data_IF_798133553254
#
_entry.id   IF_798133553254
#
_cell.length_a   1.000
_cell.length_b   1.000
_cell.length_c   1.000
_cell.angle_alpha   90.00
_cell.angle_beta   90.00
_cell.angle_gamma   90.00
#
_symmetry.space_group_name_H-M   'P 1'
#
loop_
_entity.id
_entity.type
_entity.pdbx_description
1 polymer ?
#
# COMPACT_ATOMS: atom_id res chain seq x y z
N UNK A 1 -1.79 -6.17 -14.73
CA UNK A 1 -2.54 -5.67 -14.43
C UNK A 1 -3.40 -6.54 -13.64
N UNK A 2 -3.67 -6.56 -12.34
CA UNK A 2 -4.74 -7.24 -11.35
C UNK A 2 -5.83 -7.20 -11.90
N UNK A 3 -6.71 -8.00 -12.56
CA UNK A 3 -8.42 -8.27 -12.95
C UNK A 3 -9.23 -7.16 -10.93
N UNK A 4 -10.09 -6.43 -11.66
CA UNK A 4 -11.14 -6.05 -10.53
C UNK A 4 -11.99 -7.14 -9.76
N UNK A 5 -12.27 -8.52 -10.28
CA UNK A 5 -12.15 -9.59 -9.44
C UNK A 5 -11.68 -10.30 -8.56
N UNK A 6 -10.42 -9.90 -9.07
CA UNK A 6 -9.26 -10.41 -8.03
C UNK A 6 -9.42 -9.58 -6.28
N UNK A 7 -10.02 -7.78 -6.99
CA UNK A 7 -9.83 -7.18 -5.61
C UNK A 7 -11.42 -7.17 -4.77
N UNK A 8 -12.59 -8.44 -4.77
CA UNK A 8 -13.21 -8.47 -4.24
C UNK A 8 -14.09 -7.17 -3.76
N UNK A 9 -14.50 -6.14 -4.91
CA UNK A 9 -15.07 -5.14 -4.87
C UNK A 9 -16.38 -5.49 -4.91
N UNK A 10 -17.23 -5.12 -3.57
CA UNK A 10 -19.06 -5.27 -4.16
C UNK A 10 -19.34 -4.41 -5.05
N UNK A 11 -20.31 -5.09 -5.86
CA UNK A 11 -21.10 -4.98 -7.01
C UNK A 11 -21.64 -3.46 -6.56
N UNK A 12 -22.25 -3.21 -6.06
CA UNK A 12 -22.69 -1.95 -5.31
C UNK A 12 -21.41 -0.66 -5.35
N UNK A 13 -20.53 -1.14 -5.13
CA UNK A 13 -18.94 -0.15 -5.37
C UNK A 13 -18.46 0.18 -6.58
N UNK A 14 -18.52 -0.90 -7.42
CA UNK A 14 -17.85 -1.22 -8.64
C UNK A 14 -17.96 -0.03 -9.29
N UNK A 15 -18.87 0.93 -10.05
CA UNK A 15 -18.54 2.06 -10.17
C UNK A 15 -17.59 3.31 -9.83
N UNK A 16 -18.09 3.20 -8.48
CA UNK A 16 -17.48 4.53 -7.64
C UNK A 16 -15.71 3.96 -7.23
N UNK A 17 -15.52 2.83 -7.31
CA UNK A 17 -14.09 2.60 -7.14
C UNK A 17 -13.71 2.19 -8.76
N UNK A 18 -13.59 1.83 -9.46
CA UNK A 18 -13.77 2.28 -11.46
C UNK A 18 -13.24 3.80 -11.13
N UNK A 19 -14.10 4.70 -11.20
CA UNK A 19 -13.56 5.94 -11.31
C UNK A 19 -12.72 6.73 -10.77
N UNK A 20 -12.65 6.00 -9.21
CA UNK A 20 -11.15 6.55 -8.78
C UNK A 20 -9.86 5.85 -9.08
N UNK A 21 -10.04 4.29 -9.01
CA UNK A 21 -9.04 3.53 -9.72
C UNK A 21 -8.45 4.46 -11.16
N UNK A 22 -8.91 4.96 -11.83
CA UNK A 22 -8.60 5.05 -13.00
C UNK A 22 -7.81 6.69 -12.83
N UNK A 23 -8.22 7.70 -12.03
CA UNK A 23 -8.06 8.30 -11.89
C UNK A 23 -6.25 8.69 -11.07
N UNK A 24 -6.50 7.47 -10.24
CA UNK A 24 -5.10 7.08 -9.79
C UNK A 24 -4.14 6.75 -10.45
N UNK A 25 -4.67 5.95 -11.71
CA UNK A 25 -3.63 4.90 -12.52
C UNK A 25 -3.08 6.90 -13.21
N UNK A 26 -4.14 7.09 -13.85
CA UNK A 26 -3.24 8.41 -14.54
C UNK A 26 -2.37 8.68 -14.12
N UNK A 27 -2.32 9.13 -12.66
CA UNK A 27 -1.42 10.37 -11.84
C UNK A 27 -0.12 9.55 -11.71
N UNK A 28 -0.52 7.87 -11.02
CA UNK A 28 0.87 7.29 -11.14
C UNK A 28 1.75 6.87 -12.13
N UNK A 29 0.45 6.54 -13.47
CA UNK A 29 1.80 6.43 -14.58
C UNK A 29 2.26 7.88 -14.97
N UNK A 30 1.91 8.96 -15.01
CA UNK A 30 2.95 10.48 -15.13
C UNK A 30 4.01 10.75 -14.46
N UNK A 31 3.80 10.44 -13.16
CA UNK A 31 4.56 10.65 -11.78
C UNK A 31 5.05 9.89 -10.77
N UNK A 32 4.61 8.37 -11.02
CA UNK A 32 5.10 7.22 -10.33
C UNK A 32 5.72 6.21 -11.20
N UNK A 33 5.32 5.28 -10.68
CA UNK A 33 5.35 3.56 -10.98
C UNK A 33 3.67 3.05 -11.14
N UNK A 34 4.35 1.75 -12.06
CA UNK A 34 2.75 0.74 -11.98
C UNK A 34 2.67 0.27 -10.27
N UNK A 35 3.83 0.21 -9.48
CA UNK A 35 3.68 -0.59 -8.33
C UNK A 35 2.76 0.58 -7.13
N UNK A 36 2.71 1.84 -7.79
CA UNK A 36 2.12 2.66 -6.86
C UNK A 36 0.33 2.81 -7.13
N UNK A 37 0.74 2.71 -8.95
CA UNK A 37 -0.96 2.51 -9.50
C UNK A 37 -1.64 0.66 -8.90
N UNK A 38 -0.78 0.15 -8.63
CA UNK A 38 -0.87 -1.64 -7.98
C UNK A 38 -1.77 -1.47 -6.34
N UNK A 39 -0.71 -0.40 -5.25
CA UNK A 39 -1.06 -0.12 -4.34
C UNK A 39 -2.29 0.92 -4.07
N UNK A 40 -2.77 1.75 -4.98
CA UNK A 40 -3.37 2.47 -4.90
C UNK A 40 -5.07 1.76 -5.00
N UNK A 41 -4.89 0.88 -5.85
CA UNK A 41 -6.26 -0.21 -6.58
C UNK A 41 -6.74 -0.84 -4.94
N UNK A 42 -5.45 -2.04 -4.44
CA UNK A 42 -5.98 -2.50 -3.59
C UNK A 42 -6.56 -1.19 -2.32
N UNK A 43 -5.66 -0.35 -1.99
CA UNK A 43 -6.30 0.60 -1.29
C UNK A 43 -7.88 0.67 -1.35
N UNK A 44 -8.11 1.53 -2.69
CA UNK A 44 -9.37 1.63 -2.93
C UNK A 44 -10.51 0.33 -2.65
N UNK A 45 -10.09 -0.83 -3.18
CA UNK A 45 -10.78 -2.34 -3.29
C UNK A 45 -11.05 -2.39 -1.46
N UNK A 46 -9.69 -2.04 -0.48
CA UNK A 46 -10.12 -2.30 0.99
C UNK A 46 -11.32 -0.87 1.55
N UNK A 47 -11.13 -0.21 0.75
CA UNK A 47 -12.02 0.96 1.35
C UNK A 47 -13.43 0.63 0.98
N UNK A 48 -14.22 0.18 -0.59
CA UNK A 48 -14.62 -0.50 -0.99
C UNK A 48 -15.60 -1.57 -0.36
N UNK A 49 -14.80 -1.92 1.10
CA UNK A 49 -14.91 -3.15 1.54
C UNK A 49 -15.90 -2.89 2.62
N UNK A 50 -15.42 -2.26 3.43
CA UNK A 50 -15.85 -1.30 4.58
C UNK A 50 -17.63 -0.86 4.61
N UNK A 51 -17.91 -1.01 5.68
CA UNK A 51 -19.66 -0.87 6.41
C UNK A 51 -20.07 0.22 7.18
N UNK A 52 -20.33 1.28 6.42
CA UNK A 52 -20.84 1.76 5.38
C UNK A 52 -19.27 2.10 4.31
N UNK A 53 -19.18 1.58 3.09
CA UNK A 53 -17.83 2.01 2.55
C UNK A 53 -18.02 3.46 2.73
N UNK A 54 -16.52 4.45 2.77
CA UNK A 54 -16.47 5.68 3.05
C UNK A 54 -16.53 6.00 1.75
N UNK A 55 -16.19 5.47 0.64
CA UNK A 55 -16.28 5.86 -1.00
C UNK A 55 -17.90 6.79 -1.53
N UNK A 56 -18.50 6.22 -0.61
CA UNK A 56 -20.24 6.62 -1.10
C UNK A 56 -20.54 8.43 -1.22
N UNK A 57 -19.74 8.94 -0.44
CA UNK A 57 -19.38 10.21 0.18
C UNK A 57 -18.40 10.87 -0.66
N UNK A 58 -18.20 12.28 -0.90
CA UNK A 58 -17.14 13.35 -1.15
C UNK A 58 -16.74 13.10 -2.69
N UNK A 59 -15.97 14.02 -3.27
CA UNK A 59 -15.29 13.92 -4.95
C UNK A 59 -14.00 12.61 -4.84
N UNK A 60 -14.61 12.10 -5.97
CA UNK A 60 -13.65 10.87 -5.97
C UNK A 60 -12.42 11.26 -6.40
N UNK A 61 -11.94 12.60 -7.30
CA UNK A 61 -10.54 13.09 -7.47
C UNK A 61 -9.77 13.58 -5.94
N UNK A 62 -11.15 13.96 -5.10
CA UNK A 62 -10.15 14.18 -3.42
C UNK A 62 -9.62 12.86 -3.25
N UNK A 63 -10.53 11.83 -2.95
CA UNK A 63 -10.31 10.02 -2.54
C UNK A 63 -9.04 9.81 -3.65
N UNK A 64 -9.14 9.82 -4.72
CA UNK A 64 -7.89 9.60 -5.72
C UNK A 64 -6.61 10.22 -5.30
N UNK A 65 -6.24 11.80 -4.86
CA UNK A 65 -5.43 12.20 -4.59
C UNK A 65 -5.30 12.03 -3.32
N UNK A 66 -6.26 11.72 -2.11
CA UNK A 66 -5.72 10.83 -0.49
C UNK A 66 -4.90 9.90 -0.43
N UNK A 67 -5.79 8.79 -1.27
CA UNK A 67 -4.85 7.51 -1.41
C UNK A 67 -3.62 7.24 -1.83
N UNK A 68 -3.30 8.17 -3.32
CA UNK A 68 -1.92 8.24 -3.31
C UNK A 68 -0.94 8.97 -2.41
N UNK A 69 -1.48 10.32 -1.96
CA UNK A 69 -0.71 11.15 -1.21
C UNK A 69 -0.82 10.03 0.50
N UNK A 70 -1.68 9.16 0.87
CA UNK A 70 -1.63 8.25 2.07
C UNK A 70 -0.58 7.30 1.46
N UNK A 71 -0.38 6.57 0.73
CA UNK A 71 0.73 5.77 0.02
C UNK A 71 1.91 6.18 -0.07
N UNK A 72 1.88 7.56 -0.36
CA UNK A 72 3.14 8.25 -0.53
C UNK A 72 4.13 8.68 1.24
N UNK A 73 3.16 8.93 1.77
CA UNK A 73 3.46 9.31 3.34
C UNK A 73 4.10 7.16 3.95
N UNK A 74 3.43 6.48 3.57
CA UNK A 74 3.69 5.06 4.11
C UNK A 74 5.13 4.77 3.44
N UNK A 75 5.48 5.31 2.38
CA UNK A 75 6.35 5.10 1.32
C UNK A 75 7.65 5.80 1.50
N UNK A 76 7.75 6.93 1.89
CA UNK A 76 8.11 8.31 2.01
C UNK A 76 8.91 8.99 0.39
N UNK A 77 7.57 8.80 -0.27
CA UNK A 77 7.30 9.54 -1.52
C UNK A 77 8.23 11.26 -0.99
N UNK A 78 7.81 11.66 -0.31
CA UNK A 78 8.54 13.42 -0.30
C UNK A 78 9.65 13.24 0.27
N UNK A 79 10.66 12.42 0.50
CA UNK A 79 11.90 11.80 1.02
C UNK A 79 12.86 12.24 -0.56
N UNK A 80 13.53 13.67 -0.90
CA UNK A 80 14.44 13.33 -2.07
C UNK A 80 15.58 12.54 -2.22
N UNK A 81 15.61 11.65 -1.01
CA UNK A 81 16.82 10.45 -1.00
C UNK A 81 16.15 9.44 -1.61
N UNK A 82 14.42 9.00 -1.95
CA UNK A 82 13.89 8.11 -2.20
C UNK A 82 13.65 8.10 -3.80
N UNK A 83 13.27 7.53 -4.54
CA UNK A 83 12.54 6.88 -5.84
C UNK A 83 11.54 6.37 -5.70
N UNK A 84 10.30 6.71 -6.20
CA UNK A 84 10.44 8.17 -6.81
C UNK A 84 10.47 9.05 -5.77
N UNK A 85 11.08 10.48 -6.17
CA UNK A 85 10.47 11.47 -5.27
C UNK A 85 9.45 12.22 -5.63
N UNK A 86 8.58 12.43 -4.86
CA UNK A 86 7.60 13.70 -6.02
C UNK A 86 6.91 14.95 -4.72
N UNK A 87 6.77 16.02 -5.03
CA UNK A 87 6.47 16.55 -3.18
C UNK A 87 5.06 16.61 -3.62
N UNK A 88 4.15 17.14 -2.48
CA UNK A 88 2.95 17.19 -1.69
C UNK A 88 2.32 18.19 -3.05
N UNK A 89 3.08 19.34 -3.99
CA UNK A 89 2.27 20.26 -5.01
C UNK A 89 2.41 19.30 -6.00
N UNK A 90 2.91 18.92 -6.40
CA UNK A 90 3.25 18.12 -7.56
C UNK A 90 1.64 17.32 -7.61
N UNK A 91 1.68 16.43 -6.74
CA UNK A 91 0.72 15.80 -6.39
C UNK A 91 -0.60 16.34 -6.48
N UNK A 92 -0.49 17.71 -5.77
CA UNK A 92 -1.75 18.11 -5.42
C UNK A 92 -2.21 18.95 -7.36
N UNK A 93 -1.42 19.31 -7.58
CA UNK A 93 -1.57 19.87 -8.83
C UNK A 93 -2.24 18.81 -10.16
N UNK A 94 -1.22 18.07 -9.73
CA UNK A 94 -1.88 16.73 -11.04
C UNK A 94 -3.55 15.81 -10.59
N UNK A 95 -3.90 16.22 -9.58
CA UNK A 95 -4.97 15.95 -8.70
C UNK A 95 -6.34 17.53 -9.24
N UNK A 96 -5.49 18.17 -9.58
CA UNK A 96 -6.30 19.62 -9.26
C UNK A 96 -7.01 19.56 -7.92
N UNK A 97 -6.39 19.27 -6.95
CA UNK A 97 -7.12 18.90 -5.66
C UNK A 97 -6.26 20.31 -4.71
N UNK A 98 -7.05 21.06 -3.74
CA UNK A 98 -6.40 21.53 -2.68
C UNK A 98 -5.77 20.32 -1.84
N UNK A 99 -4.21 20.79 -1.02
CA UNK A 99 -3.17 20.29 -0.34
C UNK A 99 -4.04 19.76 1.02
N UNK A 100 -4.85 20.47 1.17
CA UNK A 100 -5.27 20.34 2.45
C UNK A 100 -6.78 20.05 2.29
N UNK A 101 -7.71 19.20 1.48
CA UNK A 101 -8.68 18.44 0.95
C UNK A 101 -7.76 17.09 0.72
N UNK A 102 -6.42 16.94 0.29
CA UNK A 102 -5.86 15.75 0.17
C UNK A 102 -5.32 15.37 1.24
N UNK A 103 -5.13 16.09 2.45
CA UNK A 103 -4.03 15.97 3.69
C UNK A 103 -5.52 15.45 4.58
N UNK A 104 -6.40 16.15 4.42
CA UNK A 104 -7.70 15.57 5.32
C UNK A 104 -8.00 14.04 4.97
N UNK A 105 -7.97 13.80 3.73
CA UNK A 105 -8.57 12.16 2.79
C UNK A 105 -7.56 11.70 2.89
N UNK A 106 -6.54 12.19 3.07
CA UNK A 106 -5.11 10.90 3.20
C UNK A 106 -5.07 10.47 4.73
N UNK A 107 -5.62 11.57 5.56
CA UNK A 107 -5.60 10.86 7.24
C UNK A 107 -6.55 10.07 7.68
N UNK A 108 -7.89 10.00 6.64
CA UNK A 108 -9.04 9.15 6.58
C UNK A 108 -8.82 8.22 6.13
N UNK A 109 -7.92 7.90 5.23
CA UNK A 109 -7.79 6.49 4.98
C UNK A 109 -6.39 6.11 5.65
N UNK A 110 -5.51 6.72 5.98
CA UNK A 110 -4.93 6.01 7.03
C UNK A 110 -5.50 5.61 8.02
N UNK A 111 -6.02 6.64 9.04
CA UNK A 111 -7.04 5.79 10.10
C UNK A 111 -7.67 4.39 9.70
N UNK A 112 -8.54 4.50 8.56
CA UNK A 112 -9.71 3.62 8.49
C UNK A 112 -8.76 2.10 8.37
N UNK A 113 -7.93 2.09 7.38
CA UNK A 113 -6.94 1.19 7.17
C UNK A 113 -5.93 0.47 7.74
N UNK A 114 -6.13 1.41 9.37
CA UNK A 114 -4.83 1.58 10.19
C UNK A 114 -3.18 1.54 9.38
N UNK A 115 -3.04 2.35 8.45
CA UNK A 115 -2.14 2.55 7.68
C UNK A 115 -0.65 2.66 8.19
N UNK A 116 0.21 2.62 8.64
CA UNK A 116 1.17 2.54 9.21
C UNK A 116 3.04 1.75 8.22
N UNK A 117 4.22 2.63 8.86
CA UNK A 117 5.00 2.16 8.62
C UNK A 117 5.68 0.89 8.81
N UNK A 118 4.79 -0.02 9.68
CA UNK A 118 4.98 -1.11 9.79
C UNK A 118 3.35 -1.92 9.31
N UNK A 119 2.85 -1.54 8.40
CA UNK A 119 2.07 -2.14 7.46
C UNK A 119 2.13 -2.72 5.97
N UNK A 120 3.30 -3.92 5.89
CA UNK A 120 3.56 -4.50 4.75
C UNK A 120 2.96 -4.40 3.01
N UNK A 121 1.49 -4.53 3.81
CA UNK A 121 0.57 -4.98 2.80
C UNK A 121 0.21 -3.62 1.71
N UNK A 122 1.15 -2.53 2.26
CA UNK A 122 0.68 -1.15 1.95
C UNK A 122 2.24 -0.17 1.32
N UNK A 123 3.05 -0.74 1.36
CA UNK A 123 4.30 -0.46 1.24
C UNK A 123 4.85 -1.36 -0.36
N UNK A 124 5.51 -0.03 -1.00
CA UNK A 124 6.45 -0.51 -1.98
C UNK A 124 7.28 -1.50 -2.14
N UNK A 125 7.39 -2.21 -2.88
CA UNK A 125 8.23 -3.27 -2.63
C UNK A 125 9.45 -3.09 -2.40
N UNK A 126 10.60 -2.14 -2.89
CA UNK A 126 11.49 -1.46 -2.40
C UNK A 126 11.88 -1.02 -1.38
N UNK A 127 10.54 -0.51 -0.33
CA UNK A 127 10.49 0.32 0.65
C UNK A 127 10.24 -0.72 2.11
N UNK A 128 9.13 -2.07 0.89
CA UNK A 128 9.09 -3.27 1.98
C UNK A 128 10.57 -4.04 2.46
N UNK A 129 11.67 -3.70 0.94
CA UNK A 129 12.83 -4.84 1.84
C UNK A 129 13.55 -4.04 1.98
N UNK A 130 13.47 -2.62 2.02
CA UNK A 130 14.32 -1.84 3.24
C UNK A 130 14.12 -1.94 4.51
N UNK A 131 13.08 -2.09 4.83
CA UNK A 131 12.31 -1.55 6.10
C UNK A 131 12.54 -1.93 7.50
N UNK A 132 13.33 -1.88 8.20
CA UNK A 132 13.95 -2.96 9.37
C UNK A 132 13.00 -3.33 10.63
N UNK A 133 11.86 -1.87 10.56
CA UNK A 133 10.58 -2.34 10.92
C UNK A 133 9.44 -3.74 10.76
N UNK A 134 10.07 -4.05 9.74
CA UNK A 134 9.38 -5.68 9.28
C UNK A 134 10.26 -6.43 9.47
N UNK A 135 11.49 -6.35 9.35
CA UNK A 135 12.07 -7.49 9.07
C UNK A 135 12.57 -8.18 10.63
N UNK A 136 12.93 -7.36 11.80
CA UNK A 136 13.33 -7.52 12.90
C UNK A 136 12.43 -8.59 14.04
N UNK A 137 12.48 -10.12 14.09
CA UNK A 137 11.76 -10.92 14.61
C UNK A 137 12.47 -11.23 15.74
N UNK A 138 11.63 -12.08 16.69
CA UNK A 138 12.46 -12.21 17.64
C UNK A 138 12.57 -14.07 18.02
N UNK A 139 13.41 -14.44 18.22
CA UNK A 139 13.70 -15.87 18.30
C UNK A 139 14.43 -15.71 19.49
N UNK A 140 13.79 -16.83 20.52
CA UNK A 140 14.44 -17.01 22.02
C UNK A 140 14.65 -16.18 22.60
N UNK A 141 14.09 -15.15 22.77
CA UNK A 141 13.71 -13.45 23.51
C UNK A 141 14.98 -12.72 23.06
N UNK A 142 15.27 -12.78 21.47
CA UNK A 142 16.50 -12.45 20.98
C UNK A 142 16.06 -11.40 19.92
N UNK A 143 16.20 -10.45 19.42
CA UNK A 143 16.40 -9.68 18.04
C UNK A 143 16.95 -9.87 17.08
N UNK A 144 16.69 -10.67 15.98
CA UNK A 144 16.95 -10.79 15.00
C UNK A 144 16.87 -10.31 13.58
N UNK A 145 17.38 -9.68 12.57
CA UNK A 145 17.00 -9.69 11.02
C UNK A 145 16.73 -10.85 10.59
N UNK A 146 15.35 -11.07 10.13
CA UNK A 146 14.76 -12.34 9.60
C UNK A 146 15.52 -11.87 8.35
N UNK A 147 15.94 -11.64 7.36
CA UNK A 147 16.63 -11.89 6.56
C UNK A 147 17.77 -12.15 6.40
N UNK A 148 18.70 -12.63 7.83
CA UNK A 148 19.92 -13.18 7.94
C UNK A 148 19.90 -14.56 8.49
N UNK A 149 18.57 -14.34 8.64
CA UNK A 149 18.49 -15.90 9.26
C UNK A 149 17.97 -17.36 8.22
N UNK A 150 18.65 -18.51 9.36
CA UNK A 150 18.67 -19.78 8.21
C UNK A 150 17.37 -19.44 7.59
N UNK A 151 16.76 -20.21 6.39
CA UNK A 151 15.89 -20.33 5.58
C UNK A 151 14.92 -21.09 6.56
N UNK A 152 14.79 -22.22 6.80
CA UNK A 152 14.10 -22.28 7.80
C UNK A 152 13.39 -21.99 9.02
N UNK A 153 13.98 -20.97 9.52
CA UNK A 153 14.10 -19.99 10.26
C UNK A 153 12.75 -19.51 9.41
N UNK A 154 13.41 -18.49 8.49
CA UNK A 154 12.52 -17.45 7.23
C UNK A 154 11.02 -17.92 7.33
N UNK A 155 11.07 -19.83 7.15
CA UNK A 155 9.59 -20.17 6.67
C UNK A 155 8.66 -19.94 7.77
N UNK A 156 9.37 -19.98 9.07
CA UNK A 156 8.36 -20.59 10.39
C UNK A 156 7.82 -19.66 10.72
N UNK A 157 9.10 -17.64 10.23
CA UNK A 157 8.24 -16.59 10.30
C UNK A 157 7.14 -16.21 9.79
N UNK A 158 7.52 -16.94 8.13
CA UNK A 158 6.57 -16.56 6.98
C UNK A 158 5.09 -17.32 7.63
N UNK A 159 5.15 -18.65 8.16
CA UNK A 159 4.33 -19.64 8.51
C UNK A 159 3.23 -18.51 9.73
N UNK A 160 3.85 -17.74 10.52
CA UNK A 160 3.69 -17.57 11.92
C UNK A 160 2.92 -16.39 11.48
N UNK A 161 2.87 -15.65 10.25
CA UNK A 161 2.16 -14.34 10.17
C UNK A 161 3.09 -13.22 10.58
N UNK A 162 4.29 -13.26 10.76
CA UNK A 162 5.55 -12.17 11.42
C UNK A 162 5.94 -11.75 10.44
N UNK A 163 6.60 -12.25 8.97
CA UNK A 163 7.11 -11.64 7.74
C UNK A 163 6.13 -11.67 6.87
N UNK A 164 6.03 -10.77 5.90
CA UNK A 164 5.54 -10.65 4.81
C UNK A 164 5.57 -11.80 3.35
N UNK A 165 6.94 -12.10 3.31
CA UNK A 165 7.54 -12.80 2.91
C UNK A 165 8.72 -14.12 2.98
N UNK A 166 9.42 -14.44 2.59
CA UNK A 166 10.17 -15.56 2.78
C UNK A 166 11.63 -14.62 2.00
N UNK A 167 12.49 -13.84 2.82
CA UNK A 167 13.41 -13.20 2.10
C UNK A 167 14.13 -14.22 1.36
N UNK A 168 14.78 -15.35 0.89
CA UNK A 168 15.61 -16.01 0.33
C UNK A 168 15.05 -16.43 -0.78
N UNK A 169 13.50 -16.42 -0.55
CA UNK A 169 13.02 -16.48 -1.70
C UNK A 169 12.23 -15.01 -2.85
N UNK A 170 12.19 -14.52 -1.99
CA UNK A 170 11.71 -13.07 -2.13
C UNK A 170 10.08 -13.08 -2.22
N UNK A 171 9.33 -11.87 -2.64
CA UNK A 171 8.07 -11.54 -2.86
C UNK A 171 7.15 -12.54 -3.67
N UNK A 172 7.84 -13.00 -5.03
CA UNK A 172 7.14 -13.45 -6.16
C UNK A 172 7.68 -15.31 -6.29
N UNK A 173 8.00 -15.63 -5.34
CA UNK A 173 8.95 -17.08 -5.57
C UNK A 173 8.18 -17.60 -4.12
N UNK A 174 7.56 -16.74 -3.08
CA UNK A 174 7.09 -16.85 -1.75
C UNK A 174 5.76 -17.82 -2.41
N UNK A 175 5.61 -19.08 -1.48
CA UNK A 175 4.64 -19.99 -1.73
C UNK A 175 3.32 -19.30 -0.81
N UNK A 176 1.98 -19.38 -0.87
CA UNK A 176 1.18 -18.87 -0.54
C UNK A 176 0.97 -20.01 1.13
N UNK A 177 1.01 -18.88 2.28
CA UNK A 177 0.91 -19.33 3.79
C UNK A 177 0.00 -20.86 3.97
N UNK A 178 -0.99 -21.03 3.28
CA UNK A 178 -1.62 -22.32 3.59
C UNK A 178 -1.17 -23.42 3.31
N UNK A 179 -0.07 -23.78 1.92
CA UNK A 179 1.07 -24.10 1.51
C UNK A 179 2.34 -24.72 2.28
N UNK A 180 2.47 -23.95 2.99
CA UNK A 180 3.72 -23.98 4.10
C UNK A 180 3.49 -24.37 5.30
#
# INVERSE_FOLDING_TARGET
MTKPDELKIPNAMRQISEEIIALTQTVCAELLDEEYAGLARRVIAALARKRPSPLVSGTRRVWAAGVVYALGQTNFLFDPSTEPYRTADELSSAFGVSKSAMGAKAKQIRDTLKMSWHSPEWQHPDMLARNPAIWFVLVDGLMYDARELPVEIQFEAYRQGVIPYVPALGPAATPPRDTV
#
